data_IF_205658602379
#
_entry.id   IF_205658602379
#
_cell.length_a   1.000
_cell.length_b   1.000
_cell.length_c   1.000
_cell.angle_alpha   90.00
_cell.angle_beta   90.00
_cell.angle_gamma   90.00
#
_symmetry.space_group_name_H-M   'P 1'
#
loop_
_entity.id
_entity.type
_entity.pdbx_description
1 polymer ?
#
# COMPACT_ATOMS: atom_id res chain seq x y z
N UNK A 1 23.28 27.59 2.34
CA UNK A 1 22.04 27.16 1.67
C UNK A 1 21.32 25.89 2.26
N UNK A 2 20.82 25.71 3.77
CA UNK A 2 20.04 25.14 4.25
C UNK A 2 18.93 24.41 3.69
N UNK A 3 18.88 22.71 3.75
CA UNK A 3 17.76 21.85 2.73
C UNK A 3 16.38 22.46 3.41
N UNK A 4 15.58 23.18 2.75
CA UNK A 4 14.23 22.79 3.65
C UNK A 4 13.74 21.51 3.23
N UNK A 5 13.88 20.92 2.87
CA UNK A 5 12.95 19.25 2.26
C UNK A 5 13.49 18.48 3.50
N UNK A 6 14.36 18.69 4.60
CA UNK A 6 14.84 18.03 5.76
C UNK A 6 13.84 18.45 7.25
N UNK A 7 13.26 19.52 6.77
CA UNK A 7 12.19 20.08 7.68
C UNK A 7 10.83 19.63 8.00
N UNK A 8 10.64 19.78 6.79
CA UNK A 8 9.26 18.88 6.57
C UNK A 8 8.94 17.58 6.88
N UNK A 9 9.70 16.80 7.67
CA UNK A 9 9.71 15.43 7.95
C UNK A 9 10.03 15.53 9.33
N UNK A 10 9.82 16.77 9.95
CA UNK A 10 10.05 16.81 11.74
C UNK A 10 8.99 17.01 11.65
N UNK A 11 7.35 16.58 11.50
CA UNK A 11 6.09 16.80 12.30
C UNK A 11 6.42 15.77 12.88
N UNK A 12 6.04 16.19 14.03
CA UNK A 12 6.10 15.68 15.33
C UNK A 12 5.27 15.17 15.13
N UNK A 13 4.69 13.53 15.69
CA UNK A 13 3.88 12.79 16.09
C UNK A 13 2.90 13.60 16.94
N UNK A 14 2.17 13.99 16.62
CA UNK A 14 0.89 14.57 17.27
C UNK A 14 0.42 13.40 17.98
N UNK A 15 0.31 12.96 19.01
CA UNK A 15 -0.59 12.07 19.62
C UNK A 15 -1.97 12.34 20.42
N UNK A 16 -2.47 12.31 18.35
CA UNK A 16 -4.05 12.77 18.42
C UNK A 16 -4.81 11.47 19.53
N UNK A 17 -5.27 11.63 20.33
CA UNK A 17 -6.42 10.67 20.65
C UNK A 17 -7.87 10.26 20.16
N UNK A 18 -8.65 9.49 20.31
CA UNK A 18 -9.85 9.51 19.42
C UNK A 18 -10.33 10.43 19.56
N UNK A 19 -9.81 12.06 18.88
CA UNK A 19 -10.47 12.79 18.43
C UNK A 19 -10.39 13.22 17.21
N UNK A 20 -10.07 12.42 16.44
CA UNK A 20 -9.82 12.19 15.19
C UNK A 20 -11.10 12.14 14.08
N UNK A 21 -11.99 11.41 14.37
CA UNK A 21 -13.70 10.92 14.05
C UNK A 21 -14.50 12.14 14.23
N UNK A 22 -15.12 13.04 14.87
CA UNK A 22 -15.89 14.14 15.31
C UNK A 22 -15.16 15.19 14.15
N UNK A 23 -13.78 15.88 14.04
CA UNK A 23 -13.30 16.76 13.67
C UNK A 23 -13.48 16.93 12.27
N UNK A 24 -12.39 15.38 12.03
CA UNK A 24 -13.27 15.16 10.56
C UNK A 24 -14.66 14.87 9.65
N UNK A 25 -15.27 14.47 10.74
CA UNK A 25 -17.05 14.05 10.23
C UNK A 25 -17.23 16.22 9.72
N UNK A 26 -16.94 16.41 11.10
CA UNK A 26 -17.57 18.16 10.76
C UNK A 26 -16.78 19.07 9.78
N UNK A 27 -15.00 18.63 9.40
CA UNK A 27 -14.97 19.08 8.10
C UNK A 27 -15.46 18.57 6.68
N UNK A 28 -15.65 17.50 6.77
CA UNK A 28 -16.56 16.69 5.47
C UNK A 28 -17.37 17.63 5.45
N UNK A 29 -18.40 17.53 6.23
CA UNK A 29 -19.82 18.43 5.97
C UNK A 29 -19.84 19.45 5.67
N UNK A 30 -18.86 20.53 6.07
CA UNK A 30 -18.27 22.09 5.41
C UNK A 30 -17.54 21.53 4.16
N UNK A 31 -17.32 20.89 3.88
CA UNK A 31 -16.74 20.18 1.98
C UNK A 31 -17.47 20.08 0.97
N UNK A 32 -18.55 19.05 1.67
CA UNK A 32 -20.04 18.75 0.72
C UNK A 32 -20.52 19.30 0.35
N UNK A 33 -20.43 21.41 0.53
CA UNK A 33 -20.98 22.32 0.00
C UNK A 33 -19.44 23.05 -1.44
N UNK A 34 -18.67 22.53 -1.55
CA UNK A 34 -17.15 22.87 -2.33
C UNK A 34 -16.90 22.32 -3.86
N UNK A 35 -18.31 21.98 -4.25
CA UNK A 35 -18.43 20.93 -5.29
C UNK A 35 -17.47 20.34 -5.66
N UNK A 36 -16.63 19.76 -4.55
CA UNK A 36 -15.83 18.87 -4.76
C UNK A 36 -15.65 17.61 -5.34
N UNK A 37 -15.32 17.01 -6.37
CA UNK A 37 -16.31 16.13 -6.76
C UNK A 37 -15.73 14.60 -5.84
N UNK A 38 -16.02 14.07 -5.11
CA UNK A 38 -16.05 12.37 -4.68
C UNK A 38 -15.31 11.90 -5.05
N UNK A 39 -14.22 11.61 -4.25
CA UNK A 39 -12.85 10.52 -5.00
C UNK A 39 -13.56 9.25 -5.77
N UNK A 40 -13.12 9.36 -7.18
CA UNK A 40 -14.47 8.24 -7.56
C UNK A 40 -14.16 6.96 -7.25
N UNK A 41 -15.05 6.59 -7.08
CA UNK A 41 -14.66 5.12 -6.09
C UNK A 41 -14.47 4.26 -7.37
N UNK A 42 -14.26 4.65 -8.54
CA UNK A 42 -13.46 4.05 -9.81
C UNK A 42 -12.33 3.65 -9.41
N UNK A 43 -11.59 4.59 -8.36
CA UNK A 43 -10.43 4.24 -7.97
C UNK A 43 -9.96 3.48 -6.71
N UNK A 44 -11.32 2.81 -6.15
CA UNK A 44 -11.57 2.04 -5.27
C UNK A 44 -10.46 0.78 -5.51
N UNK A 45 -9.52 0.51 -5.42
CA UNK A 45 -9.00 -0.56 -5.27
C UNK A 45 -9.09 -0.79 -4.42
N UNK A 46 -9.63 -2.54 -4.06
CA UNK A 46 -10.49 -2.96 -3.18
C UNK A 46 -9.53 -2.79 -1.68
N UNK A 47 -9.71 -3.19 -0.46
CA UNK A 47 -8.79 -3.09 0.64
C UNK A 47 -7.95 -4.26 0.37
N UNK A 48 -8.38 -5.53 0.15
CA UNK A 48 -7.39 -6.55 -0.39
C UNK A 48 -6.69 -6.74 -1.83
N UNK A 49 -6.89 -5.38 -2.17
CA UNK A 49 -5.72 -5.38 -3.50
C UNK A 49 -4.89 -4.37 -3.00
N UNK A 50 -4.70 -3.15 -1.98
CA UNK A 50 -3.80 -2.60 -1.59
C UNK A 50 -2.98 -3.04 -0.64
N UNK A 51 -3.76 -4.38 0.31
CA UNK A 51 -3.24 -4.97 0.99
C UNK A 51 -2.41 -6.14 0.62
N UNK A 52 -2.60 -6.49 -0.64
CA UNK A 52 -1.87 -7.72 -1.48
C UNK A 52 -0.35 -7.30 -1.62
N UNK A 53 0.31 -8.22 -0.67
CA UNK A 53 1.57 -8.25 -0.88
C UNK A 53 2.16 -8.92 -1.85
N UNK A 54 3.10 -7.82 -2.46
CA UNK A 54 3.97 -7.96 -3.58
C UNK A 54 5.27 -8.99 -3.80
N UNK A 55 5.03 -10.06 -4.22
CA UNK A 55 6.30 -10.91 -3.77
C UNK A 55 7.50 -10.05 -4.14
N UNK A 56 8.75 -10.12 -3.34
CA UNK A 56 10.10 -9.99 -3.62
C UNK A 56 10.57 -11.15 -4.81
N UNK A 57 11.54 -9.46 -5.59
CA UNK A 57 12.46 -10.62 -6.91
C UNK A 57 12.41 -11.45 -6.39
N UNK A 58 13.52 -11.78 -5.04
CA UNK A 58 13.74 -13.19 -4.44
C UNK A 58 12.97 -14.13 -4.53
N UNK A 59 12.05 -13.72 -4.03
CA UNK A 59 10.97 -14.98 -3.74
C UNK A 59 10.28 -15.35 -4.87
N UNK A 60 9.94 -14.61 -6.40
CA UNK A 60 10.11 -14.98 -7.46
C UNK A 60 10.51 -16.08 -7.98
N UNK A 61 12.26 -15.57 -7.88
CA UNK A 61 13.63 -16.40 -8.40
C UNK A 61 13.36 -17.89 -7.49
N UNK A 62 13.42 -17.85 -6.34
CA UNK A 62 13.36 -19.00 -5.50
C UNK A 62 11.98 -20.07 -5.63
N UNK A 63 11.01 -19.64 -6.38
CA UNK A 63 9.73 -20.22 -6.78
C UNK A 63 10.09 -20.88 -8.46
N UNK A 64 10.74 -19.96 -9.16
CA UNK A 64 11.07 -20.56 -10.71
C UNK A 64 11.94 -21.67 -10.29
N UNK A 65 13.26 -21.94 -9.33
CA UNK A 65 14.12 -22.45 -9.09
C UNK A 65 13.36 -23.58 -8.85
N UNK A 66 12.55 -23.21 -7.82
CA UNK A 66 11.83 -24.76 -7.13
C UNK A 66 11.55 -25.46 -8.02
N UNK A 67 10.65 -24.71 -9.42
CA UNK A 67 9.89 -25.77 -9.52
C UNK A 67 10.48 -26.26 -11.13
N UNK A 68 11.70 -25.30 -11.53
CA UNK A 68 12.67 -26.19 -12.73
C UNK A 68 12.91 -27.49 -11.79
N UNK A 69 13.54 -27.15 -10.90
CA UNK A 69 14.33 -28.27 -9.97
C UNK A 69 13.84 -29.73 -9.93
N UNK A 70 11.51 -29.30 -9.80
CA UNK A 70 11.08 -30.04 -9.53
C UNK A 70 10.75 -31.48 -11.38
N UNK A 71 10.89 -30.04 -12.00
CA UNK A 71 10.73 -31.20 -13.62
C UNK A 71 11.74 -31.62 -14.05
N UNK A 72 13.17 -30.90 -13.59
CA UNK A 72 14.40 -31.65 -13.65
C UNK A 72 14.07 -33.38 -12.90
N UNK A 73 14.20 -33.02 -11.76
CA UNK A 73 14.31 -34.70 -10.57
C UNK A 73 12.92 -35.33 -11.33
N UNK A 74 11.57 -34.89 -11.93
CA UNK A 74 10.56 -36.02 -12.81
C UNK A 74 11.61 -36.53 -13.99
N UNK A 75 12.30 -35.83 -14.88
CA UNK A 75 12.83 -36.54 -15.65
C UNK A 75 14.22 -37.39 -15.86
N UNK A 76 14.45 -37.35 -14.11
CA UNK A 76 15.92 -38.24 -13.62
C UNK A 76 15.02 -39.38 -13.59
N UNK A 77 14.25 -39.73 -12.38
CA UNK A 77 12.90 -40.28 -12.34
C UNK A 77 12.60 -41.21 -13.58
N UNK A 78 12.66 -41.07 -14.86
CA UNK A 78 11.82 -41.60 -15.88
C UNK A 78 12.90 -41.29 -16.59
N UNK A 79 14.67 -40.89 -16.84
CA UNK A 79 15.51 -41.71 -17.21
C UNK A 79 15.73 -43.96 -16.32
#
# INVERSE_FOLDING_TARGET
>A
MTNAWKQIHRMKRLAIGPTTTLEYDEWWVRRVNDNIPEPSRESSQSIEEHLRVVPSELEIIKQDFERRNTELQKKIEQM
#
